data_IF_406963336762
#
_entry.id   IF_406963336762
#
_cell.length_a   1.000
_cell.length_b   1.000
_cell.length_c   1.000
_cell.angle_alpha   90.00
_cell.angle_beta   90.00
_cell.angle_gamma   90.00
#
_symmetry.space_group_name_H-M   'P 1'
#
loop_
_entity.id
_entity.type
_entity.pdbx_description
1 polymer ?
#
# COMPACT_ATOMS: atom_id res chain seq x y z
N UNK A 1 -21.47 -11.99 -4.59
CA UNK A 1 -21.16 -13.52 -3.81
C UNK A 1 -20.07 -13.18 -4.42
N UNK A 2 -18.64 -13.13 -3.28
CA UNK A 2 -17.17 -13.51 -3.73
C UNK A 2 -16.97 -14.36 -4.16
N UNK A 3 -16.07 -14.98 -5.38
CA UNK A 3 -15.72 -16.39 -5.25
C UNK A 3 -14.52 -16.35 -4.37
N UNK A 4 -14.22 -17.26 -3.70
CA UNK A 4 -13.07 -17.38 -2.84
C UNK A 4 -11.90 -18.71 -3.55
N UNK A 5 -11.41 -18.20 -3.87
CA UNK A 5 -10.13 -19.41 -4.26
C UNK A 5 -9.01 -20.19 -3.31
N UNK A 6 -9.11 -21.11 -2.53
CA UNK A 6 -7.76 -21.07 -1.74
C UNK A 6 -6.98 -21.80 -3.42
N UNK A 7 -5.66 -21.02 -3.04
CA UNK A 7 -4.54 -21.47 -3.89
C UNK A 7 -3.23 -22.46 -2.83
N UNK A 8 -2.83 -23.47 -4.01
CA UNK A 8 -1.58 -24.30 -3.21
C UNK A 8 -0.16 -23.71 -3.87
N UNK A 9 0.75 -22.99 -3.82
CA UNK A 9 2.07 -22.89 -4.16
C UNK A 9 3.34 -23.42 -3.46
N UNK A 10 4.21 -24.09 -3.74
CA UNK A 10 5.47 -24.75 -3.12
C UNK A 10 4.85 -25.06 -1.40
N UNK A 11 3.86 -26.00 -1.66
CA UNK A 11 3.77 -26.64 -0.07
C UNK A 11 3.07 -25.33 0.97
N UNK A 12 2.52 -24.26 0.75
CA UNK A 12 2.45 -22.79 1.10
C UNK A 12 0.89 -22.53 0.50
N UNK A 13 -0.31 -22.40 1.39
CA UNK A 13 -2.10 -21.86 1.17
C UNK A 13 -2.37 -20.48 0.81
N UNK A 14 -2.67 -19.95 0.07
CA UNK A 14 -2.75 -18.46 0.10
C UNK A 14 -4.29 -18.13 -0.65
N UNK A 15 -4.73 -17.21 -0.10
CA UNK A 15 -6.34 -16.83 -0.45
C UNK A 15 -6.02 -16.03 -1.49
N UNK A 16 -6.43 -16.15 -2.69
CA UNK A 16 -6.97 -15.05 -3.64
C UNK A 16 -8.56 -14.77 -3.31
N UNK A 17 -8.94 -13.48 -3.53
CA UNK A 17 -10.39 -12.83 -3.43
C UNK A 17 -10.00 -12.10 -4.88
N UNK A 18 -11.42 -12.65 -5.29
CA UNK A 18 -11.67 -12.05 -6.60
C UNK A 18 -13.13 -11.19 -6.70
N UNK A 19 -12.89 -10.19 -6.97
CA UNK A 19 -14.26 -9.27 -7.15
C UNK A 19 -14.85 -9.47 -8.39
N UNK A 20 -16.58 -9.84 -8.62
CA UNK A 20 -17.14 -9.87 -9.76
C UNK A 20 -16.46 -8.34 -10.87
N UNK A 21 -16.57 -7.89 -11.50
CA UNK A 21 -15.97 -7.14 -13.24
C UNK A 21 -16.82 -6.13 -12.77
N UNK A 22 -16.58 -4.99 -12.82
CA UNK A 22 -17.41 -3.83 -12.68
C UNK A 22 -17.74 -3.68 -13.59
N UNK A 23 -19.59 -3.57 -13.25
CA UNK A 23 -20.00 -2.69 -14.49
C UNK A 23 -20.01 -1.35 -14.84
N UNK A 24 -19.48 -1.38 -16.27
CA UNK A 24 -19.29 -0.47 -16.81
C UNK A 24 -20.48 1.02 -16.74
N UNK A 25 -20.27 2.17 -16.21
CA UNK A 25 -21.54 2.82 -16.98
C UNK A 25 -21.47 3.23 -19.09
N UNK A 26 -22.07 3.50 -19.39
CA UNK A 26 -22.43 4.06 -20.80
C UNK A 26 -21.74 4.84 -20.80
N UNK A 27 -21.18 4.83 -22.16
CA UNK A 27 -20.28 6.20 -22.77
C UNK A 27 -20.72 7.48 -23.29
N UNK A 28 -20.04 8.79 -22.72
CA UNK A 28 -21.10 9.74 -23.65
C UNK A 28 -20.29 10.10 -25.17
N UNK A 29 -20.96 10.26 -25.75
CA UNK A 29 -20.76 10.49 -27.25
C UNK A 29 -20.29 11.80 -27.96
N UNK A 30 -19.35 12.19 -28.45
CA UNK A 30 -18.46 13.57 -28.84
C UNK A 30 -19.07 14.39 -29.68
N UNK A 31 -18.91 15.48 -28.56
CA UNK A 31 -19.73 16.91 -29.10
C UNK A 31 -18.38 18.05 -29.18
N UNK A 32 -18.39 18.60 -30.48
CA UNK A 32 -17.25 19.42 -31.36
C UNK A 32 -16.77 20.33 -30.51
N UNK A 33 -15.26 20.80 -30.79
CA UNK A 33 -14.64 21.82 -30.32
C UNK A 33 -15.40 23.63 -30.83
N UNK A 34 -15.00 24.23 -29.72
CA UNK A 34 -14.46 25.66 -30.51
C UNK A 34 -13.31 25.87 -29.61
N UNK A 35 -12.35 26.94 -30.18
CA UNK A 35 -11.43 27.86 -30.48
C UNK A 35 -10.85 28.98 -29.26
N UNK A 36 -9.95 28.83 -28.66
CA UNK A 36 -9.59 29.90 -27.60
C UNK A 36 -7.91 30.29 -26.86
N UNK A 37 -7.11 30.70 -28.36
CA UNK A 37 -5.73 30.86 -28.31
C UNK A 37 -5.44 31.99 -27.18
N UNK A 38 -4.64 31.72 -26.17
CA UNK A 38 -3.53 32.58 -25.27
C UNK A 38 -2.46 31.84 -24.26
N UNK A 39 -1.52 32.19 -24.69
CA UNK A 39 -0.26 32.29 -24.22
C UNK A 39 0.40 32.86 -23.10
N UNK A 40 0.44 32.64 -21.57
CA UNK A 40 1.93 33.02 -21.09
C UNK A 40 2.37 32.70 -20.22
N UNK A 41 3.77 32.86 -20.02
CA UNK A 41 4.37 31.83 -18.80
C UNK A 41 5.70 30.86 -19.04
N UNK A 42 6.31 30.75 -19.28
CA UNK A 42 7.89 30.32 -18.92
C UNK A 42 7.49 30.29 -17.23
N UNK A 43 7.13 28.94 -17.09
CA UNK A 43 7.43 28.23 -15.81
C UNK A 43 8.50 28.36 -15.20
N UNK A 44 8.78 29.09 -14.39
CA UNK A 44 10.21 29.03 -13.45
C UNK A 44 10.43 27.79 -12.88
N UNK A 45 11.48 26.45 -12.99
CA UNK A 45 11.51 25.62 -12.45
C UNK A 45 10.77 25.76 -10.55
N UNK A 46 9.71 24.95 -10.85
CA UNK A 46 9.46 24.72 -8.96
C UNK A 46 10.21 24.86 -8.12
N UNK A 47 10.42 25.51 -7.11
CA UNK A 47 10.30 25.52 -6.01
C UNK A 47 10.90 23.87 -5.45
N UNK A 48 12.13 23.50 -4.93
CA UNK A 48 12.21 22.06 -4.89
C UNK A 48 11.00 21.63 -3.55
N UNK A 49 10.27 20.69 -3.94
CA UNK A 49 9.16 19.96 -3.20
C UNK A 49 9.85 19.78 -1.71
N UNK A 50 9.33 20.47 -0.35
CA UNK A 50 9.74 20.53 0.84
C UNK A 50 10.59 18.90 1.32
N UNK A 51 11.12 18.72 2.02
CA UNK A 51 11.97 17.25 2.57
C UNK A 51 10.93 17.06 3.11
N UNK A 52 11.00 15.41 3.09
CA UNK A 52 9.80 14.35 3.93
C UNK A 52 9.85 14.74 5.06
N UNK A 53 8.62 15.23 5.93
CA UNK A 53 8.39 15.15 6.96
C UNK A 53 8.71 13.61 7.31
N UNK A 54 9.89 13.38 8.53
CA UNK A 54 9.45 11.84 9.43
C UNK A 54 8.93 11.85 10.51
N UNK A 55 7.84 11.45 11.16
CA UNK A 55 7.67 11.07 12.89
C UNK A 55 7.59 9.72 13.20
N UNK A 56 7.96 9.50 14.52
CA UNK A 56 8.47 8.48 14.60
C UNK A 56 8.16 8.02 16.36
N UNK A 57 7.49 6.86 16.82
CA UNK A 57 7.20 6.48 17.91
C UNK A 57 7.22 5.29 18.77
N UNK A 58 7.17 4.80 19.77
CA UNK A 58 7.30 3.39 20.06
C UNK A 58 6.04 3.46 20.81
N UNK A 59 5.02 1.92 20.27
CA UNK A 59 4.11 1.71 21.03
C UNK A 59 4.45 -0.18 21.42
N UNK A 60 4.14 0.07 22.48
CA UNK A 60 4.29 -1.37 22.77
C UNK A 60 6.18 -2.01 22.90
N UNK A 61 5.79 -2.51 21.97
CA UNK A 61 7.02 -3.71 21.69
C UNK A 61 7.51 -2.93 20.17
N UNK A 62 6.43 -2.18 19.69
CA UNK A 62 6.60 -1.97 18.17
C UNK A 62 6.93 -0.46 17.76
N UNK A 63 7.98 -0.37 16.88
CA UNK A 63 8.05 0.94 16.19
C UNK A 63 7.14 1.27 15.19
N UNK A 64 6.96 2.22 15.56
CA UNK A 64 5.66 3.81 14.63
C UNK A 64 6.43 4.19 13.98
N UNK A 65 6.27 4.98 12.19
CA UNK A 65 7.23 5.44 11.33
C UNK A 65 6.39 6.41 10.78
N UNK A 66 5.53 7.83 10.37
CA UNK A 66 5.13 7.95 9.59
C UNK A 66 6.07 9.30 8.50
N UNK A 67 6.09 8.99 7.18
CA UNK A 67 6.85 9.91 6.17
C UNK A 67 5.91 10.59 5.55
N UNK A 68 5.60 11.76 5.35
CA UNK A 68 4.58 12.40 4.38
C UNK A 68 5.72 13.70 3.56
N UNK A 69 5.06 12.71 2.17
CA UNK A 69 5.39 13.76 1.07
C UNK A 69 4.83 14.79 0.46
N UNK A 70 5.01 15.18 -1.01
CA UNK A 70 4.03 16.33 -1.15
C UNK A 70 2.40 15.17 -1.70
N UNK A 71 2.92 14.49 -2.42
CA UNK A 71 1.80 13.18 -2.99
C UNK A 71 1.43 12.09 -2.19
N UNK A 72 2.57 11.82 -1.05
CA UNK A 72 2.46 10.51 -0.25
C UNK A 72 2.05 10.25 1.18
N UNK A 73 1.45 9.70 1.59
CA UNK A 73 1.44 9.47 3.61
C UNK A 73 2.07 8.29 3.83
N UNK A 74 3.17 7.40 3.98
CA UNK A 74 3.58 6.52 4.19
C UNK A 74 3.70 6.00 5.41
N UNK A 75 2.46 5.18 6.24
CA UNK A 75 3.03 4.72 8.04
C UNK A 75 3.36 3.33 7.76
N UNK A 76 4.36 3.23 9.09
CA UNK A 76 5.17 1.91 8.73
C UNK A 76 4.79 1.24 10.40
N UNK A 77 4.70 0.38 10.76
CA UNK A 77 4.80 -0.27 11.69
C UNK A 77 5.66 -1.91 11.99
N UNK A 78 7.08 -1.71 12.68
CA UNK A 78 7.85 -2.74 12.70
C UNK A 78 7.50 -3.18 14.46
N UNK A 79 7.20 -4.32 14.27
CA UNK A 79 7.16 -5.43 15.91
C UNK A 79 8.48 -5.87 15.65
N UNK A 80 8.71 -6.98 16.84
CA UNK A 80 9.93 -7.59 16.76
C UNK A 80 9.75 -8.80 15.76
N UNK A 81 11.18 -8.96 15.40
CA UNK A 81 11.61 -9.56 14.00
C UNK A 81 10.72 -9.28 12.74
N UNK A 82 9.73 -7.97 12.86
CA UNK A 82 9.91 -7.37 11.83
C UNK A 82 10.99 -6.28 10.40
N UNK A 83 10.68 -5.76 9.66
CA UNK A 83 12.05 -5.20 9.08
C UNK A 83 10.92 -4.25 8.04
N UNK A 84 11.39 -2.95 8.36
CA UNK A 84 10.61 -1.79 7.40
C UNK A 84 12.04 -1.05 6.92
N UNK A 85 12.56 -0.94 5.62
CA UNK A 85 13.15 -0.18 5.17
C UNK A 85 12.52 0.76 4.91
N UNK A 86 12.27 2.25 4.94
CA UNK A 86 11.92 3.38 4.29
C UNK A 86 13.42 4.15 3.77
N UNK A 87 13.01 4.89 2.22
CA UNK A 87 14.18 5.32 2.04
C UNK A 87 13.24 6.57 1.30
N UNK A 88 13.99 7.67 1.35
CA UNK A 88 13.41 8.97 0.45
C UNK A 88 14.69 9.18 -0.76
N UNK A 89 14.30 9.21 -1.64
CA UNK A 89 15.15 9.98 -3.14
C UNK A 89 15.06 10.96 -3.44
N UNK A 90 15.36 11.67 -4.33
CA UNK A 90 14.71 12.97 -4.83
C UNK A 90 13.48 13.05 -5.86
N UNK A 91 12.88 11.90 -6.61
CA UNK A 91 11.94 11.27 -7.20
C UNK A 91 10.83 10.19 -6.73
N UNK A 92 11.37 9.42 -5.99
CA UNK A 92 10.47 8.37 -5.04
C UNK A 92 11.12 8.46 -3.27
N UNK A 93 9.90 7.88 -2.95
CA UNK A 93 9.67 7.16 -1.92
C UNK A 93 9.64 5.77 -2.01
N UNK A 94 10.41 4.64 -1.45
CA UNK A 94 10.63 3.23 -1.43
C UNK A 94 10.11 2.45 0.01
N UNK A 95 9.50 1.39 -0.20
CA UNK A 95 9.19 1.06 1.12
C UNK A 95 9.43 -0.36 1.01
N UNK A 96 9.84 -1.04 1.85
CA UNK A 96 10.26 -2.38 2.08
C UNK A 96 9.69 -3.01 3.23
N UNK A 97 9.11 -4.08 2.93
CA UNK A 97 8.49 -4.84 4.37
C UNK A 97 8.82 -6.16 3.92
N UNK A 98 9.56 -7.06 5.50
CA UNK A 98 9.94 -8.49 5.22
C UNK A 98 9.59 -8.81 6.61
N UNK A 99 9.82 -9.95 6.87
CA UNK A 99 10.70 -10.58 8.44
C UNK A 99 11.86 -10.77 7.76
N UNK A 100 12.23 -10.31 9.50
CA UNK A 100 13.94 -10.98 9.62
C UNK A 100 14.18 -12.50 9.26
N UNK A 101 15.38 -13.12 8.80
CA UNK A 101 15.45 -14.31 8.75
C UNK A 101 16.58 -14.12 10.15
N UNK A 102 16.64 -15.29 10.62
CA UNK A 102 17.37 -16.01 11.86
C UNK A 102 18.62 -16.30 11.22
N UNK A 103 19.69 -15.85 11.39
CA UNK A 103 20.49 -16.16 10.80
C UNK A 103 20.74 -17.70 11.12
N UNK A 104 20.48 -18.85 11.87
CA UNK A 104 20.64 -19.69 12.17
C UNK A 104 19.96 -20.17 11.16
N UNK A 105 18.91 -20.27 10.72
CA UNK A 105 17.91 -20.45 8.90
C UNK A 105 18.14 -20.02 7.73
N UNK A 106 19.42 -19.61 7.84
CA UNK A 106 19.82 -18.76 6.96
C UNK A 106 19.79 -19.64 5.65
N UNK A 107 18.74 -20.40 4.59
CA UNK A 107 19.26 -21.65 3.39
C UNK A 107 19.65 -20.69 2.36
N UNK A 108 20.53 -19.61 2.61
CA UNK A 108 20.89 -19.09 1.10
C UNK A 108 20.22 -18.77 -0.28
N UNK A 109 18.79 -18.56 0.47
CA UNK A 109 18.12 -17.63 0.11
C UNK A 109 18.13 -16.26 0.04
N UNK A 110 17.45 -14.92 -0.41
CA UNK A 110 16.93 -14.04 -0.25
C UNK A 110 15.94 -14.00 0.77
N UNK A 111 15.61 -13.02 1.70
CA UNK A 111 14.78 -13.52 2.34
C UNK A 111 13.55 -12.42 1.63
N UNK A 112 12.18 -12.90 1.67
CA UNK A 112 11.14 -12.75 1.34
C UNK A 112 10.56 -10.94 2.01
N UNK A 113 10.17 -11.02 1.01
CA UNK A 113 9.41 -8.98 0.88
C UNK A 113 8.79 -8.92 0.11
N UNK A 114 7.81 -7.81 0.40
CA UNK A 114 7.32 -6.66 -0.23
C UNK A 114 7.40 -5.56 -0.30
N UNK A 115 7.58 -4.73 -1.42
CA UNK A 115 8.29 -3.74 -1.51
C UNK A 115 6.92 -2.74 -2.46
N UNK A 116 6.82 -1.61 -1.60
CA UNK A 116 6.57 -0.25 -2.97
C UNK A 116 7.06 0.55 -3.31
N UNK A 117 7.41 1.49 -4.12
CA UNK A 117 7.90 2.55 -4.83
C UNK A 117 6.91 4.00 -5.24
N UNK A 118 7.03 4.83 -4.41
CA UNK A 118 6.03 5.47 -4.96
C UNK A 118 7.10 6.97 -4.76
N UNK A 119 6.03 7.24 -6.51
CA UNK A 119 6.73 8.26 -7.70
C UNK A 119 6.59 9.67 -7.28
N UNK A 120 7.27 10.78 -7.33
CA UNK A 120 6.57 12.17 -7.49
C UNK A 120 5.70 12.54 -8.40
N UNK A 121 5.42 11.76 -9.26
CA UNK A 121 4.67 11.74 -10.38
C UNK A 121 3.18 11.18 -10.33
N UNK A 122 3.27 10.24 -9.07
CA UNK A 122 2.02 9.57 -8.51
C UNK A 122 2.12 8.32 -9.00
N UNK A 123 3.25 7.77 -9.93
CA UNK A 123 3.02 5.81 -9.96
C UNK A 123 3.50 5.51 -8.95
N UNK A 124 2.51 4.08 -8.35
CA UNK A 124 2.90 3.25 -7.42
C UNK A 124 3.59 2.27 -8.20
N UNK A 125 4.90 1.51 -8.16
CA UNK A 125 5.11 0.36 -8.26
C UNK A 125 4.70 -0.66 -7.14
N UNK A 126 4.95 -2.12 -7.34
CA UNK A 126 4.82 -3.09 -5.87
C UNK A 126 5.50 -4.33 -7.10
N UNK A 127 6.05 -4.64 -5.84
CA UNK A 127 7.35 -5.73 -5.92
C UNK A 127 6.97 -6.92 -5.01
N UNK A 128 6.83 -8.00 -5.46
CA UNK A 128 6.54 -9.33 -4.08
C UNK A 128 7.79 -9.99 -5.02
N UNK A 129 8.03 -10.77 -3.41
CA UNK A 129 9.40 -11.55 -3.32
C UNK A 129 8.83 -13.14 -2.28
N UNK A 130 8.49 -13.88 -2.64
CA UNK A 130 7.87 -15.26 -1.75
C UNK A 130 7.62 -14.62 -0.84
N UNK A 131 6.53 -13.67 -0.96
CA UNK A 131 5.81 -12.49 0.27
C UNK A 131 4.43 -12.61 -0.38
N UNK A 132 3.34 -12.10 0.81
CA UNK A 132 2.03 -12.11 -0.21
C UNK A 132 1.96 -10.59 -0.55
N UNK A 133 0.83 -10.83 -1.14
CA UNK A 133 0.50 -9.48 -2.36
C UNK A 133 0.10 -8.54 -1.40
N UNK A 134 0.97 -6.88 -1.89
CA UNK A 134 0.02 -6.18 -1.35
C UNK A 134 -1.40 -6.01 -1.16
N UNK A 135 -2.65 -5.38 -0.48
CA UNK A 135 -3.55 -5.18 -0.40
C UNK A 135 -4.05 -3.94 -1.03
N UNK A 136 -4.85 -3.28 -2.35
CA UNK A 136 -5.18 -2.03 -2.75
C UNK A 136 -6.91 -2.36 -1.94
N UNK A 137 -7.13 -1.10 -1.12
CA UNK A 137 -8.64 -0.65 -0.43
C UNK A 137 -9.05 0.31 -1.21
N UNK A 138 -10.43 0.10 -1.60
CA UNK A 138 -11.30 1.63 -1.07
C UNK A 138 -12.02 1.46 -0.41
N UNK A 139 -13.10 2.70 -0.21
CA UNK A 139 -14.28 2.36 0.32
C UNK A 139 -15.16 1.48 0.03
N UNK A 140 -15.21 0.46 -1.11
CA UNK A 140 -15.93 0.10 -1.59
C UNK A 140 -15.65 -0.99 -2.57
N UNK A 141 -14.29 -1.42 -2.82
CA UNK A 141 -13.91 -2.57 -3.05
C UNK A 141 -12.22 -2.73 -2.71
N UNK A 142 -12.01 -3.84 -2.98
CA UNK A 142 -10.73 -4.67 -2.73
C UNK A 142 -9.82 -5.33 -3.51
N UNK A 143 -8.63 -5.70 -3.95
CA UNK A 143 -7.86 -6.06 -4.80
C UNK A 143 -6.78 -6.45 -4.90
N UNK A 144 -5.96 -7.42 -4.99
CA UNK A 144 -4.48 -7.46 -4.79
C UNK A 144 -3.26 -6.89 -5.80
N UNK A 145 -1.99 -6.37 -5.78
CA UNK A 145 -1.01 -6.50 -6.50
C UNK A 145 0.44 -6.86 -5.57
N UNK A 146 0.97 -7.44 -6.37
CA UNK A 146 0.97 -7.52 -8.40
C UNK A 146 -0.18 -8.21 -8.21
N UNK A 147 -1.17 -8.59 -9.37
CA UNK A 147 -2.14 -9.58 -9.87
C UNK A 147 -1.31 -11.34 -9.29
N UNK A 148 -2.21 -12.07 -9.58
CA UNK A 148 -1.82 -13.41 -8.98
C UNK A 148 -0.45 -14.47 -9.84
N UNK A 149 0.64 -14.80 -9.58
CA UNK A 149 1.23 -15.12 -10.20
C UNK A 149 2.63 -13.70 -10.76
N UNK A 150 2.00 -12.82 -10.50
CA UNK A 150 3.35 -11.64 -10.93
C UNK A 150 3.97 -11.50 -10.02
N UNK A 151 5.28 -11.09 -10.17
CA UNK A 151 6.84 -10.72 -9.27
C UNK A 151 6.47 -8.71 -9.10
N UNK A 152 6.08 -8.47 -10.25
CA UNK A 152 5.10 -7.02 -9.95
C UNK A 152 4.48 -5.77 -10.86
N UNK A 153 4.10 -5.30 -10.56
CA UNK A 153 2.77 -4.25 -11.19
C UNK A 153 2.88 -3.06 -10.73
N UNK A 154 2.42 -2.51 -11.65
CA UNK A 154 2.42 -0.55 -11.12
C UNK A 154 1.10 -0.05 -12.07
N UNK A 155 1.08 1.11 -11.30
CA UNK A 155 -0.25 1.87 -11.77
C UNK A 155 -0.31 3.43 -11.32
N UNK A 156 -1.80 4.01 -11.32
CA UNK A 156 -1.33 5.63 -10.73
C UNK A 156 -2.73 5.22 -9.67
N UNK A 157 -2.53 5.01 -8.65
CA UNK A 157 -4.01 5.11 -7.70
C UNK A 157 -4.80 6.51 -7.70
N UNK A 158 -6.00 5.92 -7.76
CA UNK A 158 -6.37 6.86 -7.21
C UNK A 158 -6.61 7.82 -6.28
N UNK A 159 -7.45 8.50 -6.04
CA UNK A 159 -7.38 9.47 -4.44
C UNK A 159 -8.61 8.77 -3.75
N UNK A 160 -8.11 8.40 -2.45
CA UNK A 160 -8.38 7.35 -1.65
C UNK A 160 -8.12 5.63 -1.48
N UNK A 161 -7.46 5.60 -2.75
CA UNK A 161 -6.99 4.16 -2.49
C UNK A 161 -5.70 4.46 -1.69
N UNK A 162 -5.80 3.11 -0.56
CA UNK A 162 -4.98 2.98 0.08
C UNK A 162 -4.76 1.44 -0.39
N UNK A 163 -2.79 1.35 -0.23
CA UNK A 163 -2.21 0.15 -0.39
C UNK A 163 -1.82 -0.38 1.23
N UNK A 164 -2.18 -1.32 1.15
CA UNK A 164 -0.96 -2.15 2.36
C UNK A 164 -0.31 -3.64 2.36
N UNK A 165 0.90 -3.49 2.78
CA UNK A 165 1.62 -4.25 2.86
C UNK A 165 2.25 -5.22 3.81
N UNK A 166 2.33 -5.95 4.12
CA UNK A 166 2.27 -7.30 5.35
C UNK A 166 3.38 -7.98 5.26
N UNK A 167 4.24 -8.18 6.09
CA UNK A 167 5.36 -9.64 5.86
C UNK A 167 4.48 -10.65 6.21
N UNK A 168 5.04 -11.24 6.34
CA UNK A 168 4.56 -13.25 6.36
C UNK A 168 4.00 -13.37 7.44
N UNK A 169 4.58 -12.91 8.39
CA UNK A 169 4.68 -13.48 9.26
C UNK A 169 2.97 -13.07 10.09
N UNK A 170 2.59 -11.20 9.54
CA UNK A 170 1.62 -10.95 9.78
C UNK A 170 0.77 -11.85 9.21
N UNK A 171 1.02 -11.42 7.61
CA UNK A 171 -0.62 -11.99 7.31
C UNK A 171 -0.86 -13.19 7.34
N UNK A 172 0.04 -14.17 7.65
CA UNK A 172 -0.67 -15.47 8.43
C UNK A 172 -1.32 -15.77 9.17
N UNK A 173 -0.88 -14.90 10.26
CA UNK A 173 -1.71 -14.79 11.71
C UNK A 173 -2.82 -13.55 12.03
N UNK A 174 -2.83 -13.06 11.10
CA UNK A 174 -4.37 -11.98 10.85
C UNK A 174 -5.53 -12.25 9.94
N UNK A 175 -5.58 -13.28 9.42
CA UNK A 175 -6.37 -13.82 7.98
C UNK A 175 -8.03 -13.49 8.18
N UNK A 176 -8.46 -13.21 9.38
CA UNK A 176 -9.84 -12.99 9.95
C UNK A 176 -9.76 -11.57 10.02
N UNK A 177 -8.70 -10.82 10.87
CA UNK A 177 -8.92 -9.29 10.29
C UNK A 177 -9.36 -8.54 9.25
N UNK A 178 -8.47 -9.39 8.50
CA UNK A 178 -8.41 -9.11 6.68
C UNK A 178 -9.23 -8.74 6.17
N UNK A 179 -10.36 -10.79 6.43
CA UNK A 179 -11.50 -10.96 5.84
C UNK A 179 -12.37 -10.16 6.56
N UNK A 180 -12.52 -9.71 7.98
CA UNK A 180 -13.76 -8.69 8.70
C UNK A 180 -13.56 -7.51 7.71
N UNK A 181 -12.20 -6.83 7.91
CA UNK A 181 -12.07 -5.61 7.58
C UNK A 181 -12.00 -5.41 5.75
N UNK A 182 -12.28 -6.31 5.01
CA UNK A 182 -12.31 -6.53 3.53
C UNK A 182 -13.95 -6.82 3.33
N UNK A 183 -14.78 -7.73 3.94
CA UNK A 183 -16.10 -8.24 4.02
C UNK A 183 -16.75 -7.13 4.46
N UNK A 184 -16.47 -6.30 5.70
CA UNK A 184 -16.98 -4.77 5.86
C UNK A 184 -17.04 -4.05 4.52
N UNK A 185 -16.81 -4.25 3.36
CA UNK A 185 -17.34 -3.08 2.50
C UNK A 185 -18.23 -1.95 2.53
N UNK A 186 -19.32 -2.17 3.48
CA UNK A 186 -20.32 -1.77 4.10
C UNK A 186 -19.88 -0.49 4.88
N UNK A 187 -18.79 -0.74 5.72
CA UNK A 187 -17.89 -0.02 6.79
C UNK A 187 -16.63 0.41 6.03
N UNK A 188 -16.19 0.04 5.06
CA UNK A 188 -15.10 0.55 4.23
C UNK A 188 -13.60 0.44 5.56
N UNK A 189 -13.67 -0.03 6.53
CA UNK A 189 -12.76 0.06 7.57
C UNK A 189 -11.41 0.13 7.30
N UNK A 190 -10.64 -0.82 6.61
CA UNK A 190 -9.44 -1.14 6.08
C UNK A 190 -8.86 0.11 4.86
N UNK A 191 -9.92 0.84 4.00
CA UNK A 191 -9.73 2.33 3.44
C UNK A 191 -10.10 3.50 4.38
N UNK A 192 -10.27 3.23 5.63
CA UNK A 192 -11.39 5.01 6.58
C UNK A 192 -10.67 4.69 7.35
N UNK A 193 -10.07 3.97 8.37
CA UNK A 193 -9.18 3.39 9.64
C UNK A 193 -7.93 4.11 9.87
N UNK A 194 -8.05 4.86 10.73
CA UNK A 194 -6.42 5.44 10.99
C UNK A 194 -5.23 4.63 10.50
N UNK A 195 -4.38 5.08 9.50
CA UNK A 195 -3.47 3.95 9.54
C UNK A 195 -2.63 3.63 10.68
N UNK A 196 -2.44 4.47 11.54
CA UNK A 196 -1.16 4.09 12.85
C UNK A 196 -2.09 2.99 13.69
N UNK A 197 -3.46 3.46 13.80
CA UNK A 197 -4.41 2.36 14.40
C UNK A 197 -4.67 0.94 14.03
N UNK A 198 -4.66 0.97 12.68
CA UNK A 198 -4.95 -0.19 11.73
C UNK A 198 -3.80 -1.18 11.64
N UNK A 199 -2.57 -0.43 11.52
CA UNK A 199 -1.17 -1.44 11.57
C UNK A 199 -0.64 -1.99 13.06
N UNK A 200 -1.57 -0.82 13.81
CA UNK A 200 -1.57 -1.62 15.60
C UNK A 200 -2.03 -2.66 15.56
N UNK A 201 -3.65 -2.85 15.13
CA UNK A 201 -4.16 -4.14 15.16
C UNK A 201 -3.73 -5.36 14.64
N UNK A 202 -3.45 -5.36 13.04
CA UNK A 202 -2.90 -5.98 12.21
C UNK A 202 -0.97 -5.98 12.41
N UNK A 203 -0.50 -5.51 13.01
CA UNK A 203 0.95 -6.24 13.33
C UNK A 203 0.93 -6.18 14.91
N UNK A 204 0.06 -5.67 15.69
CA UNK A 204 0.35 -6.07 17.32
C UNK A 204 -0.36 -7.30 17.56
N UNK A 205 -1.48 -7.75 16.35
CA UNK A 205 -2.38 -9.06 16.42
C UNK A 205 -1.79 -10.41 16.25
N UNK A 206 -0.53 -9.94 14.99
CA UNK A 206 0.72 -10.80 15.36
C UNK A 206 1.26 -11.11 16.20
N UNK A 207 1.43 -10.27 17.41
CA UNK A 207 3.02 -10.13 17.82
C UNK A 207 4.39 -10.11 17.01
N UNK A 208 4.77 -10.23 16.21
CA UNK A 208 6.00 -9.85 15.55
C UNK A 208 5.42 -9.88 14.41
N UNK A 209 6.33 -9.49 13.11
CA UNK A 209 6.77 -8.80 11.73
C UNK A 209 6.45 -7.74 11.59
N UNK A 210 5.95 -7.22 10.43
CA UNK A 210 5.85 -5.88 9.78
C UNK A 210 4.82 -5.43 9.08
N UNK A 211 4.21 -4.03 9.08
CA UNK A 211 3.43 -3.98 7.90
C UNK A 211 3.57 -2.28 7.26
N UNK A 212 3.37 -1.94 6.03
CA UNK A 212 2.97 -0.80 5.67
C UNK A 212 1.77 -0.36 5.35
N UNK A 213 1.00 1.00 5.62
CA UNK A 213 0.25 1.57 4.50
C UNK A 213 0.68 2.22 3.87
N UNK A 214 0.06 2.55 2.33
CA UNK A 214 0.34 4.27 2.10
C UNK A 214 -0.66 4.75 1.10
N UNK A 215 -1.05 5.77 1.80
CA UNK A 215 -2.19 6.73 1.14
C UNK A 215 -1.56 7.59 -0.02
N UNK A 216 -2.32 7.88 -1.16
CA UNK A 216 -2.19 8.99 -1.78
C UNK A 216 -3.26 10.41 -1.19
N UNK A 217 -2.31 11.15 -1.30
CA UNK A 217 -2.44 12.93 -0.67
C UNK A 217 -3.52 13.03 -1.90
N UNK A 218 -4.50 13.87 -1.77
CA UNK A 218 -5.06 14.78 -2.51
C UNK A 218 -4.17 15.83 -2.88
N UNK A 219 -4.26 15.84 -4.49
CA UNK A 219 -3.50 16.83 -5.01
C UNK A 219 -2.72 18.17 -4.49
N UNK A 220 -4.84 18.49 -4.56
CA UNK A 220 -5.26 20.30 -3.50
C UNK A 220 -5.13 20.02 -2.06
N UNK A 221 -3.70 20.43 -1.28
CA UNK A 221 -3.22 20.56 -0.41
C UNK A 221 -4.35 21.09 0.84
N UNK A 222 -5.64 20.78 0.33
CA UNK A 222 -6.57 20.77 1.34
C UNK A 222 -6.44 20.22 2.68
N UNK A 223 -5.95 20.30 3.30
CA UNK A 223 -6.20 20.12 5.22
C UNK A 223 -7.09 20.19 5.81
N UNK A 224 -7.94 19.00 5.55
CA UNK A 224 -9.33 19.74 6.52
C UNK A 224 -9.02 20.05 7.99
N UNK A 225 -9.07 21.05 8.08
CA UNK A 225 -8.72 22.13 9.36
C UNK A 225 -10.04 21.22 10.81
#
# INVERSE_FOLDING_TARGET
MYAQARLHRDGRSWWSVTAPAPTLPPRPEPGRQLSGRMVPGRQEPGQPEGDPVVTSHVVDSGLLRTMSSALWTVTCAEYPYGVVRLESGPRLTQVVVGDDVDPANDTGRPAPYAAASCTTDGELVVVVRDAPPAIVVTIGDCRTRPLDGAEHDSEFPQEGERLILLSCAVFEAVPDVLVDGVNGVASGRLATEDPESLLIELVGGAACGAGAIIDRRPADGSERS
#
